data_IF_041187195141
#
_entry.id   IF_041187195141
#
_cell.length_a   1.000
_cell.length_b   1.000
_cell.length_c   1.000
_cell.angle_alpha   90.00
_cell.angle_beta   90.00
_cell.angle_gamma   90.00
#
_symmetry.space_group_name_H-M   'P 1'
#
loop_
_entity.id
_entity.type
_entity.pdbx_description
1 polymer ?
#
# COMPACT_ATOMS: atom_id res chain seq x y z
N UNK A 1 7.04 -2.51 25.46
CA UNK A 1 7.12 -1.69 24.31
C UNK A 1 5.96 -0.80 24.50
N UNK A 2 5.70 0.53 24.60
CA UNK A 2 4.44 1.19 24.94
C UNK A 2 2.96 1.30 24.08
N UNK A 3 2.13 1.20 24.17
CA UNK A 3 0.92 1.22 23.47
C UNK A 3 0.72 1.82 22.50
N UNK A 4 0.81 3.00 22.81
CA UNK A 4 1.04 4.46 22.34
C UNK A 4 1.93 4.16 21.06
N UNK A 5 3.37 3.60 20.98
CA UNK A 5 4.34 3.49 20.32
C UNK A 5 3.66 2.52 18.93
N UNK A 6 2.80 1.65 19.38
CA UNK A 6 2.72 0.56 18.33
C UNK A 6 1.55 1.70 17.65
N UNK A 7 0.57 2.20 18.58
CA UNK A 7 -0.46 2.86 17.71
C UNK A 7 -0.21 4.04 16.64
N UNK A 8 0.93 4.57 16.67
CA UNK A 8 1.77 5.19 15.82
C UNK A 8 2.12 4.58 14.84
N UNK A 9 2.96 3.45 15.05
CA UNK A 9 3.73 2.68 14.01
C UNK A 9 2.43 2.05 12.98
N UNK A 10 1.39 1.48 14.00
CA UNK A 10 0.23 1.63 12.44
C UNK A 10 -0.23 2.46 11.97
N UNK A 11 -0.80 3.34 12.64
CA UNK A 11 -1.59 5.02 11.86
C UNK A 11 -0.26 5.23 10.76
N UNK A 12 1.04 5.16 11.28
CA UNK A 12 1.87 5.63 10.15
C UNK A 12 1.98 4.23 8.44
N UNK A 13 1.91 3.01 9.05
CA UNK A 13 1.85 1.98 8.16
C UNK A 13 0.28 2.49 7.39
N UNK A 14 -0.55 2.60 7.85
CA UNK A 14 -1.91 2.46 7.33
C UNK A 14 -1.80 3.75 5.75
N UNK A 15 -1.54 5.16 6.48
CA UNK A 15 -0.81 6.38 5.50
C UNK A 15 -0.18 6.13 4.44
N UNK A 16 0.89 5.05 4.94
CA UNK A 16 1.57 5.09 3.98
C UNK A 16 1.65 3.90 2.90
N UNK A 17 0.44 2.75 3.10
CA UNK A 17 0.11 2.22 2.38
C UNK A 17 -1.15 2.17 1.44
N UNK A 18 -1.99 3.28 2.02
CA UNK A 18 -3.33 4.06 1.34
C UNK A 18 -2.84 4.16 0.16
N UNK A 19 -4.14 3.62 -0.87
CA UNK A 19 -3.92 4.42 -2.65
C UNK A 19 -4.43 5.70 -2.45
N UNK A 20 -3.32 6.83 -2.91
CA UNK A 20 -3.43 7.81 -3.16
C UNK A 20 -3.63 8.75 -4.55
N UNK A 21 -4.01 7.54 -5.26
CA UNK A 21 -3.94 7.43 -6.67
C UNK A 21 -5.17 8.10 -7.14
N UNK A 22 -5.46 8.80 -7.79
CA UNK A 22 -6.69 10.05 -8.40
C UNK A 22 -6.96 11.22 -7.47
N UNK A 23 -5.85 11.67 -6.85
CA UNK A 23 -5.89 13.17 -5.97
C UNK A 23 -5.58 14.28 -6.83
N UNK A 24 -4.87 13.81 -7.96
CA UNK A 24 -3.88 14.77 -8.95
C UNK A 24 -4.29 14.11 -10.43
N UNK A 25 -4.96 15.19 -11.23
CA UNK A 25 -4.69 14.46 -12.71
C UNK A 25 -3.66 14.71 -13.20
N UNK A 26 -3.43 12.97 -12.78
CA UNK A 26 -1.78 12.81 -13.64
C UNK A 26 -0.66 13.92 -14.22
N UNK A 27 0.18 13.44 -14.69
CA UNK A 27 1.18 14.93 -15.67
C UNK A 27 0.91 14.55 -17.29
N UNK A 28 0.45 13.50 -17.72
CA UNK A 28 0.13 13.91 -18.69
C UNK A 28 -1.25 14.90 -19.56
N UNK A 29 -2.40 14.47 -17.99
CA UNK A 29 -3.48 15.64 -18.31
C UNK A 29 -3.18 16.99 -17.92
N UNK A 30 -2.32 16.82 -16.84
CA UNK A 30 -1.95 18.26 -16.63
C UNK A 30 -1.24 18.90 -17.78
N UNK A 31 -0.33 18.37 -18.70
CA UNK A 31 -0.07 19.11 -19.69
C UNK A 31 -1.36 19.37 -20.98
N UNK A 32 -1.85 18.17 -21.05
CA UNK A 32 -2.79 18.31 -22.11
C UNK A 32 -4.04 19.68 -21.58
N UNK A 33 -4.23 19.77 -20.67
CA UNK A 33 -4.84 21.13 -19.58
C UNK A 33 -4.20 22.40 -19.64
N UNK A 34 -2.98 22.41 -19.80
CA UNK A 34 -1.69 23.59 -20.08
C UNK A 34 -1.37 23.73 -21.04
N UNK A 35 -1.85 23.18 -22.27
CA UNK A 35 -1.30 22.82 -23.77
C UNK A 35 -1.79 24.57 -24.43
N UNK A 36 -0.85 25.18 -24.21
CA UNK A 36 -0.65 26.88 -24.57
C UNK A 36 -1.69 26.96 -26.07
N UNK A 37 -2.80 27.83 -26.11
CA UNK A 37 -3.95 27.53 -27.27
C UNK A 37 -2.64 28.72 -28.44
N UNK A 38 -1.58 27.77 -29.28
CA UNK A 38 -1.39 28.24 -30.23
C UNK A 38 -1.86 28.90 -31.44
N UNK A 39 -2.63 29.98 -31.42
CA UNK A 39 -3.58 30.23 -32.40
C UNK A 39 -2.65 30.54 -33.28
N UNK A 40 -2.01 29.86 -34.61
CA UNK A 40 -1.21 30.45 -35.92
C UNK A 40 -2.45 31.43 -36.50
N UNK A 41 -3.71 31.47 -36.13
CA UNK A 41 -4.62 32.35 -36.48
C UNK A 41 -4.52 33.87 -36.80
N UNK A 42 -3.59 34.31 -36.10
CA UNK A 42 -3.10 36.11 -36.63
C UNK A 42 -1.36 36.02 -36.05
N UNK A 43 -1.08 35.99 -37.80
CA UNK A 43 0.51 36.30 -37.35
C UNK A 43 0.31 38.00 -36.36
N UNK A 44 1.37 38.41 -36.24
CA UNK A 44 1.93 39.24 -35.15
C UNK A 44 2.64 40.64 -36.16
N UNK A 45 1.97 41.75 -36.42
CA UNK A 45 2.20 42.80 -37.42
C UNK A 45 3.04 43.59 -36.90
N UNK A 46 4.30 43.58 -37.71
CA UNK A 46 4.98 44.01 -37.17
C UNK A 46 5.28 45.70 -37.77
N UNK A 47 5.73 46.54 -36.12
CA UNK A 47 5.30 48.46 -36.06
C UNK A 47 6.98 48.62 -37.14
N UNK A 48 6.41 49.48 -37.79
CA UNK A 48 7.36 50.38 -39.32
C UNK A 48 7.61 51.53 -38.41
N UNK A 49 8.65 52.11 -38.57
CA UNK A 49 8.99 53.59 -37.25
C UNK A 49 9.93 54.33 -38.34
N UNK A 50 9.61 55.23 -38.68
CA UNK A 50 10.35 56.15 -40.03
C UNK A 50 11.34 57.07 -39.50
N UNK A 51 12.88 56.73 -39.45
CA UNK A 51 13.84 57.48 -38.96
C UNK A 51 14.32 58.86 -39.50
N UNK A 52 13.82 59.95 -38.55
CA UNK A 52 13.81 61.31 -38.59
C UNK A 52 15.19 61.50 -39.67
N UNK A 53 16.07 60.83 -39.13
CA UNK A 53 17.59 61.35 -40.07
C UNK A 53 17.81 60.88 -41.32
N UNK A 54 17.24 59.63 -41.36
CA UNK A 54 17.68 59.04 -42.59
C UNK A 54 16.49 59.22 -43.99
N UNK A 55 15.17 58.95 -43.29
CA UNK A 55 14.44 59.38 -44.41
C UNK A 55 13.72 57.87 -44.69
N UNK A 56 14.19 57.31 -44.43
CA UNK A 56 14.06 55.59 -44.28
C UNK A 56 12.71 55.21 -43.30
N UNK A 57 12.29 53.86 -43.78
CA UNK A 57 11.27 53.23 -42.76
C UNK A 57 11.93 52.01 -42.63
N UNK A 58 12.44 52.07 -40.97
CA UNK A 58 12.77 50.78 -40.64
C UNK A 58 11.46 50.30 -39.78
N UNK A 59 11.75 48.69 -40.20
CA UNK A 59 10.94 47.80 -39.75
C UNK A 59 11.99 47.55 -38.09
N UNK A 60 11.19 48.02 -37.25
CA UNK A 60 11.58 47.66 -35.77
C UNK A 60 11.69 45.80 -35.38
N UNK A 61 12.41 45.49 -35.50
CA UNK A 61 12.25 43.84 -35.56
C UNK A 61 12.08 43.60 -33.98
N UNK A 62 12.43 43.94 -33.20
CA UNK A 62 11.72 43.77 -31.69
C UNK A 62 11.95 45.22 -30.61
N UNK A 63 10.80 45.79 -30.27
CA UNK A 63 10.74 46.39 -28.69
C UNK A 63 11.18 45.36 -27.52
N UNK A 64 11.85 46.35 -26.94
CA UNK A 64 12.07 45.67 -25.64
C UNK A 64 10.75 44.85 -25.19
N UNK A 65 10.77 43.53 -25.06
CA UNK A 65 9.76 42.79 -24.72
C UNK A 65 9.25 42.65 -22.94
N UNK A 66 8.45 43.38 -22.61
CA UNK A 66 8.33 43.25 -20.96
C UNK A 66 7.63 41.71 -20.93
N UNK A 67 8.81 41.40 -20.54
CA UNK A 67 8.52 39.66 -20.05
C UNK A 67 7.50 39.56 -18.75
N UNK A 68 6.24 39.35 -18.80
CA UNK A 68 5.17 39.24 -18.00
C UNK A 68 5.49 37.81 -17.06
N UNK A 69 6.13 37.93 -16.31
CA UNK A 69 6.45 36.25 -15.51
C UNK A 69 5.00 35.16 -16.06
N UNK A 70 5.07 34.46 -16.68
CA UNK A 70 3.88 33.95 -17.12
C UNK A 70 3.61 32.56 -16.20
N UNK A 71 4.60 32.66 -14.95
CA UNK A 71 4.23 31.99 -13.64
C UNK A 71 2.67 32.52 -13.18
N UNK A 72 1.63 31.44 -13.69
CA UNK A 72 0.67 31.79 -12.51
C UNK A 72 0.95 31.65 -11.15
N UNK A 73 0.36 33.26 -10.84
CA UNK A 73 0.09 33.57 -9.00
C UNK A 73 -0.65 32.28 -8.57
N UNK A 74 -0.52 30.81 -8.88
CA UNK A 74 -0.64 29.84 -7.90
C UNK A 74 0.81 28.97 -7.97
N UNK A 75 1.00 28.64 -6.44
CA UNK A 75 1.57 27.39 -6.08
C UNK A 75 2.21 26.23 -7.13
N UNK A 76 3.17 25.88 -7.38
CA UNK A 76 3.35 25.27 -8.13
C UNK A 76 2.32 23.73 -8.15
N UNK A 77 1.99 22.91 -9.07
CA UNK A 77 1.20 21.73 -8.84
C UNK A 77 2.38 20.78 -7.98
N UNK A 78 2.12 20.45 -6.92
CA UNK A 78 3.68 19.48 -6.40
C UNK A 78 3.69 18.05 -6.91
N UNK A 79 4.71 17.57 -7.79
CA UNK A 79 5.07 16.40 -8.55
C UNK A 79 4.50 15.16 -8.17
N UNK A 80 4.69 14.80 -6.62
CA UNK A 80 4.62 13.85 -5.72
C UNK A 80 3.67 14.84 -4.06
N UNK A 81 2.61 13.95 -3.89
CA UNK A 81 1.79 14.59 -2.11
C UNK A 81 2.71 14.36 -1.85
N UNK A 82 2.38 15.88 -0.54
CA UNK A 82 3.41 15.88 0.43
C UNK A 82 3.07 14.59 1.52
N UNK A 83 2.73 14.19 1.51
CA UNK A 83 1.58 12.64 2.67
C UNK A 83 2.54 11.34 1.45
N UNK A 84 2.53 10.86 0.64
CA UNK A 84 3.62 10.05 0.10
C UNK A 84 5.19 10.10 0.51
N UNK A 85 5.61 11.75 -0.36
CA UNK A 85 6.90 12.16 0.23
C UNK A 85 7.10 11.80 1.98
N UNK A 86 6.23 12.12 2.94
CA UNK A 86 6.49 12.02 4.19
C UNK A 86 6.30 10.36 4.36
N UNK A 87 5.46 10.00 3.73
CA UNK A 87 5.79 8.32 4.23
C UNK A 87 6.86 7.62 3.23
N UNK A 88 7.45 8.04 2.30
CA UNK A 88 8.33 7.38 1.03
C UNK A 88 8.99 6.01 2.17
N UNK A 89 10.01 6.69 3.45
CA UNK A 89 10.70 5.60 4.46
C UNK A 89 10.28 5.03 4.73
N UNK A 90 8.66 4.62 5.58
CA UNK A 90 7.99 3.83 5.60
C UNK A 90 7.50 2.90 4.46
N UNK A 91 7.12 3.57 3.35
CA UNK A 91 7.52 2.15 2.06
C UNK A 91 8.64 1.13 2.01
N UNK A 92 9.84 2.26 1.79
CA UNK A 92 11.41 1.66 2.13
C UNK A 92 11.55 0.52 2.73
N UNK A 93 11.12 0.97 4.18
CA UNK A 93 11.17 -0.23 5.14
C UNK A 93 10.02 -1.37 5.04
N UNK A 94 9.57 -1.35 4.90
CA UNK A 94 8.15 -2.18 4.82
C UNK A 94 8.57 -3.34 3.71
N UNK A 95 8.94 -2.73 2.52
CA UNK A 95 9.26 -3.11 1.29
C UNK A 95 10.90 -4.13 1.65
N UNK A 96 11.66 -3.78 2.56
CA UNK A 96 12.50 -4.13 3.05
C UNK A 96 12.54 -5.08 3.94
N UNK A 97 11.16 -5.63 4.51
CA UNK A 97 11.13 -6.84 5.60
C UNK A 97 11.42 -8.51 4.38
N UNK A 98 11.16 -9.34 5.29
CA UNK A 98 10.85 -10.84 4.71
C UNK A 98 9.46 -10.72 4.29
N UNK A 99 9.54 -11.64 2.72
CA UNK A 99 8.14 -11.39 1.74
C UNK A 99 6.94 -11.87 3.14
N UNK A 100 7.07 -12.85 3.99
CA UNK A 100 6.07 -13.16 4.67
C UNK A 100 5.78 -12.33 5.76
N UNK A 101 6.28 -11.02 6.50
CA UNK A 101 6.54 -10.11 7.25
C UNK A 101 5.53 -8.69 6.59
N UNK A 102 6.20 -8.44 5.19
CA UNK A 102 5.31 -7.51 4.08
C UNK A 102 3.69 -8.12 3.91
N UNK A 103 3.43 -9.16 3.41
CA UNK A 103 2.78 -9.89 3.41
C UNK A 103 1.40 -9.49 4.28
N UNK A 104 1.80 -9.46 5.61
CA UNK A 104 1.12 -9.55 7.04
C UNK A 104 1.17 -8.14 7.06
N UNK A 105 2.13 -7.08 7.00
CA UNK A 105 1.54 -5.81 7.20
C UNK A 105 0.61 -5.34 6.06
N UNK A 106 0.97 -5.69 5.07
CA UNK A 106 -0.29 -4.89 3.91
C UNK A 106 -1.17 -6.03 3.99
N UNK A 107 -1.41 -7.34 4.40
CA UNK A 107 -2.98 -7.53 4.30
C UNK A 107 -3.68 -7.36 5.55
N UNK A 108 -2.98 -7.45 6.93
CA UNK A 108 -3.65 -6.28 8.04
C UNK A 108 -4.05 -4.79 7.63
N UNK A 109 -3.01 -4.33 7.03
CA UNK A 109 -2.85 -2.36 7.20
C UNK A 109 -3.19 -2.15 6.02
N UNK A 110 -2.69 -2.68 4.64
CA UNK A 110 -3.52 -1.98 3.54
C UNK A 110 -5.04 -2.33 3.46
N UNK A 111 -5.43 -1.80 2.36
CA UNK A 111 -7.03 -2.46 2.12
C UNK A 111 -6.87 -3.11 1.27
N UNK A 112 -5.80 -3.73 0.27
CA UNK A 112 -5.35 -5.19 0.15
C UNK A 112 -5.89 -6.33 0.67
N UNK A 113 -7.11 -6.46 -0.02
CA UNK A 113 -7.53 -8.21 0.54
C UNK A 113 -6.84 -9.33 -0.72
N UNK A 114 -5.62 -9.22 -1.26
CA UNK A 114 -5.09 -10.02 -2.22
C UNK A 114 -4.98 -11.01 -1.49
N UNK A 115 -5.12 -12.18 -2.33
CA UNK A 115 -4.92 -13.69 -1.90
C UNK A 115 -3.44 -14.29 -1.90
N UNK A 116 -2.59 -13.91 -2.77
CA UNK A 116 -1.38 -13.98 -2.63
C UNK A 116 -0.51 -13.72 -1.15
N UNK A 117 -1.39 -12.76 -0.29
CA UNK A 117 -0.53 -12.51 1.17
C UNK A 117 -1.16 -13.80 1.79
N UNK A 118 -2.00 -14.31 2.09
CA UNK A 118 -2.32 -15.11 2.14
C UNK A 118 -2.11 -16.53 2.30
N UNK A 119 -1.71 -16.79 1.44
CA UNK A 119 -0.67 -17.90 0.35
C UNK A 119 0.68 -18.08 0.88
N UNK A 120 0.98 -16.59 0.96
CA UNK A 120 2.55 -16.27 1.58
C UNK A 120 2.95 -16.75 2.78
N UNK A 121 1.85 -15.73 3.61
CA UNK A 121 1.44 -15.93 5.81
C UNK A 121 1.88 -17.53 5.91
N UNK A 122 0.45 -17.86 4.78
CA UNK A 122 0.07 -19.88 5.65
C UNK A 122 1.14 -20.59 4.85
N UNK A 123 1.80 -20.41 4.08
CA UNK A 123 2.93 -21.25 3.85
C UNK A 123 3.97 -20.96 4.73
N UNK A 124 4.53 -20.19 5.28
CA UNK A 124 5.75 -20.04 6.01
C UNK A 124 4.98 -20.47 7.46
N UNK A 125 3.88 -19.66 7.61
CA UNK A 125 3.92 -20.35 9.29
C UNK A 125 3.15 -22.12 9.10
N UNK A 126 3.33 -22.22 8.24
CA UNK A 126 2.96 -24.32 8.17
C UNK A 126 4.04 -24.67 8.11
N UNK A 127 5.26 -24.11 7.58
CA UNK A 127 6.61 -24.49 7.52
C UNK A 127 7.88 -24.54 8.84
N UNK A 128 7.38 -23.47 9.68
CA UNK A 128 7.49 -23.37 10.89
C UNK A 128 6.71 -24.48 11.34
N UNK A 129 5.48 -24.36 11.62
CA UNK A 129 4.42 -25.52 12.39
C UNK A 129 4.97 -26.84 12.05
N UNK A 130 5.28 -27.10 11.02
CA UNK A 130 5.49 -28.80 10.58
C UNK A 130 6.83 -28.73 10.83
N UNK A 131 8.11 -27.59 11.19
CA UNK A 131 9.29 -28.35 11.77
C UNK A 131 9.46 -29.03 13.38
N UNK A 132 8.22 -27.75 13.73
CA UNK A 132 8.08 -28.28 15.10
C UNK A 132 7.75 -29.85 15.10
N UNK A 133 6.80 -30.24 14.01
CA UNK A 133 5.75 -31.61 14.42
C UNK A 133 7.46 -32.91 13.60
N UNK A 134 8.31 -32.44 12.99
CA UNK A 134 9.30 -33.37 12.49
C UNK A 134 9.87 -34.02 13.86
N UNK A 135 9.29 -34.99 13.92
CA UNK A 135 9.15 -36.62 14.54
C UNK A 135 8.43 -37.30 15.31
N UNK A 136 6.92 -36.27 14.77
CA UNK A 136 5.76 -36.97 15.66
C UNK A 136 5.00 -37.79 14.21
N UNK A 137 4.95 -39.04 14.28
CA UNK A 137 4.34 -39.43 13.32
C UNK A 137 2.51 -39.23 13.45
N UNK A 138 2.17 -38.81 12.45
CA UNK A 138 0.86 -37.76 11.98
C UNK A 138 -0.31 -38.69 11.64
N UNK A 139 -1.00 -38.97 11.69
CA UNK A 139 -2.24 -39.73 10.83
C UNK A 139 -2.68 -39.08 9.66
N UNK A 140 -3.08 -39.51 8.27
CA UNK A 140 -2.72 -38.51 7.30
C UNK A 140 -4.21 -37.49 7.44
N UNK A 141 -5.61 -38.16 8.08
CA UNK A 141 -6.38 -37.62 7.83
C UNK A 141 -6.27 -36.73 8.85
N UNK A 142 -5.55 -36.45 9.91
CA UNK A 142 -5.19 -35.23 10.20
C UNK A 142 -4.19 -33.98 10.39
N UNK A 143 -3.19 -34.92 9.38
CA UNK A 143 -2.29 -33.76 9.12
C UNK A 143 -3.25 -32.76 7.75
N UNK A 144 -4.30 -33.12 7.19
CA UNK A 144 -5.20 -32.43 6.29
C UNK A 144 -6.27 -31.65 7.02
N UNK A 145 -6.43 -32.16 8.18
CA UNK A 145 -7.45 -31.27 8.93
C UNK A 145 -6.57 -30.35 9.36
N UNK A 146 -5.01 -30.16 10.27
CA UNK A 146 -4.62 -29.55 9.95
C UNK A 146 -4.18 -28.09 9.20
N UNK A 147 -3.62 -28.72 8.39
CA UNK A 147 -3.70 -27.88 6.70
C UNK A 147 -4.79 -26.87 6.94
N UNK A 148 -5.57 -27.18 6.95
CA UNK A 148 -7.45 -26.45 6.62
C UNK A 148 -6.66 -25.78 8.51
N UNK A 149 -6.58 -26.15 9.27
CA UNK A 149 -6.74 -24.85 10.63
C UNK A 149 -5.55 -23.63 10.25
N UNK A 150 -4.73 -24.20 9.63
CA UNK A 150 -4.03 -22.80 9.42
C UNK A 150 -4.22 -21.79 9.00
N UNK A 151 -5.42 -21.87 7.83
CA UNK A 151 -5.74 -21.34 7.18
C UNK A 151 -6.81 -20.03 8.09
N UNK A 152 -7.86 -20.64 9.29
CA UNK A 152 -7.85 -20.46 9.94
C UNK A 152 -8.00 -19.64 11.20
N UNK A 153 -6.51 -20.15 11.50
CA UNK A 153 -5.59 -19.23 12.63
C UNK A 153 -5.45 -17.92 11.77
N UNK A 154 -4.78 -17.93 10.39
CA UNK A 154 -4.35 -16.63 9.99
C UNK A 154 -5.89 -15.51 9.59
N UNK A 155 -7.03 -15.87 9.75
CA UNK A 155 -8.30 -15.20 9.89
C UNK A 155 -8.16 -14.94 11.15
N UNK A 156 -8.53 -15.46 12.03
CA UNK A 156 -8.59 -15.48 13.35
C UNK A 156 -7.77 -14.34 14.33
N UNK A 157 -6.15 -14.87 13.73
CA UNK A 157 -5.33 -14.05 14.32
C UNK A 157 -5.58 -12.31 13.67
N UNK A 158 -6.32 -12.33 12.59
CA UNK A 158 -6.36 -10.91 11.34
C UNK A 158 -7.57 -10.13 12.39
N UNK A 159 -8.88 -11.11 12.67
CA UNK A 159 -9.91 -10.75 13.39
C UNK A 159 -9.59 -10.05 15.03
N UNK A 160 -8.80 -10.86 15.47
CA UNK A 160 -8.15 -9.92 16.44
C UNK A 160 -7.79 -9.26 16.70
N UNK A 161 -6.68 -9.00 15.71
CA UNK A 161 -6.03 -7.56 15.59
C UNK A 161 -6.94 -6.37 15.05
N UNK A 162 -7.96 -6.76 14.47
CA UNK A 162 -8.97 -6.09 13.91
C UNK A 162 -10.35 -5.61 14.88
N UNK A 163 -10.05 -6.30 16.23
CA UNK A 163 -10.70 -5.92 17.54
C UNK A 163 -12.46 -6.83 17.19
N UNK A 164 -12.47 -7.55 16.42
CA UNK A 164 -13.47 -8.33 15.79
C UNK A 164 -13.41 -9.90 16.49
N UNK A 165 -15.01 -10.50 16.65
CA UNK A 165 -14.81 -11.54 17.16
C UNK A 165 -14.19 -12.64 16.41
N UNK A 166 -13.63 -13.35 17.65
CA UNK A 166 -12.56 -14.55 16.97
C UNK A 166 -13.57 -15.82 17.44
N UNK A 167 -12.85 -17.07 16.48
CA UNK A 167 -13.80 -17.87 16.32
C UNK A 167 -13.93 -18.76 17.73
N UNK A 168 -15.05 -19.59 18.05
CA UNK A 168 -14.89 -20.45 19.19
C UNK A 168 -14.39 -21.66 18.94
N UNK A 169 -13.92 -22.30 19.76
CA UNK A 169 -13.47 -23.77 19.54
C UNK A 169 -14.45 -25.11 19.22
N UNK A 170 -15.92 -24.38 19.71
CA UNK A 170 -16.62 -25.53 19.10
C UNK A 170 -16.83 -25.25 17.52
N UNK A 171 -16.94 -23.65 16.94
CA UNK A 171 -17.26 -23.41 15.26
C UNK A 171 -15.86 -23.73 14.93
N UNK A 172 -14.30 -23.84 15.39
CA UNK A 172 -13.47 -24.60 14.97
C UNK A 172 -13.51 -25.63 14.44
N UNK A 173 -14.08 -26.88 15.40
CA UNK A 173 -14.40 -28.49 15.40
C UNK A 173 -15.10 -28.31 14.61
N UNK A 174 -16.35 -27.66 14.15
CA UNK A 174 -17.05 -27.67 13.20
C UNK A 174 -16.67 -27.34 11.44
N UNK A 175 -16.41 -26.70 11.89
CA UNK A 175 -15.35 -26.09 10.10
C UNK A 175 -14.36 -27.08 9.79
N UNK A 176 -13.91 -27.90 10.53
CA UNK A 176 -12.84 -28.83 10.54
C UNK A 176 -13.25 -30.30 10.77
N UNK A 177 -14.81 -30.25 10.68
CA UNK A 177 -15.07 -31.96 10.60
C UNK A 177 -14.63 -32.76 11.75
N UNK A 178 -14.47 -31.83 13.17
CA UNK A 178 -14.15 -32.40 14.22
C UNK A 178 -15.05 -32.09 15.62
N UNK A 179 -15.61 -34.16 16.08
CA UNK A 179 -16.34 -33.72 17.25
C UNK A 179 -16.03 -32.56 18.40
N UNK A 180 -16.70 -31.77 19.12
CA UNK A 180 -16.17 -30.83 20.33
C UNK A 180 -15.10 -31.30 21.44
N UNK A 181 -15.55 -32.48 21.99
CA UNK A 181 -14.93 -33.25 23.15
C UNK A 181 -13.44 -33.94 22.54
N UNK A 182 -13.10 -33.69 20.81
CA UNK A 182 -11.84 -33.89 20.47
C UNK A 182 -10.95 -32.67 20.17
N UNK A 183 -11.26 -31.54 20.03
CA UNK A 183 -10.35 -30.36 19.82
C UNK A 183 -9.90 -29.89 21.44
N UNK A 184 -10.32 -30.41 22.31
CA UNK A 184 -9.53 -29.85 23.76
C UNK A 184 -8.76 -31.11 23.60
N UNK A 185 -8.77 -32.23 23.08
CA UNK A 185 -8.00 -33.15 24.03
C UNK A 185 -6.41 -32.99 22.80
N UNK A 186 -6.40 -32.80 21.55
CA UNK A 186 -5.67 -33.40 20.59
C UNK A 186 -5.30 -31.79 19.48
N UNK A 187 -6.79 -31.08 19.83
CA UNK A 187 -6.32 -30.09 18.37
C UNK A 187 -6.00 -28.49 19.30
N UNK A 188 -6.17 -28.38 20.46
CA UNK A 188 -5.90 -26.92 21.10
C UNK A 188 -4.76 -26.54 21.27
N UNK A 189 -3.45 -27.41 21.39
CA UNK A 189 -2.41 -26.93 21.38
C UNK A 189 -1.79 -27.14 20.02
N UNK A 190 -2.14 -27.49 19.59
CA UNK A 190 -2.07 -27.16 17.73
C UNK A 190 -2.15 -25.92 17.35
N UNK A 191 -3.73 -25.10 17.74
CA UNK A 191 -4.20 -24.39 17.09
C UNK A 191 -3.44 -23.24 17.87
N UNK A 192 -3.09 -23.29 19.30
CA UNK A 192 -2.36 -21.94 20.04
C UNK A 192 -0.89 -21.50 19.12
N UNK A 193 -0.15 -23.25 19.33
CA UNK A 193 0.90 -23.27 17.91
C UNK A 193 0.79 -22.00 16.50
N UNK A 194 -0.44 -22.82 16.37
CA UNK A 194 -0.59 -21.59 14.86
C UNK A 194 -0.76 -20.42 14.92
N UNK A 195 -1.54 -19.77 15.64
CA UNK A 195 -1.72 -18.30 15.72
C UNK A 195 -0.35 -17.90 16.69
N UNK A 196 0.29 -18.48 17.52
CA UNK A 196 1.24 -18.01 17.82
C UNK A 196 2.60 -17.73 16.41
N UNK A 197 2.14 -18.75 16.04
CA UNK A 197 3.31 -18.45 14.35
C UNK A 197 3.49 -17.23 13.66
N UNK A 198 1.37 -17.13 13.77
CA UNK A 198 1.08 -16.17 12.59
C UNK A 198 1.68 -14.82 13.14
N UNK A 199 1.15 -14.48 14.52
CA UNK A 199 1.53 -13.57 15.46
C UNK A 199 2.86 -12.76 15.48
N UNK A 200 3.37 -13.26 14.99
CA UNK A 200 5.07 -13.25 15.01
C UNK A 200 5.77 -12.87 16.31
N UNK A 201 4.87 -13.32 17.05
CA UNK A 201 5.44 -13.43 18.89
C UNK A 201 6.13 -14.52 19.15
N UNK A 202 7.13 -14.05 19.04
CA UNK A 202 8.94 -15.04 19.54
C UNK A 202 8.71 -14.30 20.95
#
# INVERSE_FOLDING_TARGET
>A
MNTQYLEYVRQQLMVATADLSGATKGQLMAWLENAQIDTNTFKRKKPRVLDEVTGKVITLDNPPIPGKQSHAKGSHIPLVQPVEYATASWRRALLSLEEHQKAWLLWNYSENTSWEHQVAITQWAWAEFSAQLAGKKMAGKTMERLKKLIWLAAQDVKAELGGKDTYQYCDLAALVGIKPDNWSKNYGDHWRAMCGHICFNG
#
